data_IF_976536345680
#
_entry.id   IF_976536345680
#
_cell.length_a   1.000
_cell.length_b   1.000
_cell.length_c   1.000
_cell.angle_alpha   90.00
_cell.angle_beta   90.00
_cell.angle_gamma   90.00
#
_symmetry.space_group_name_H-M   'P 1'
#
loop_
_entity.id
_entity.type
_entity.pdbx_description
1 polymer ?
#
# COMPACT_ATOMS: atom_id res chain seq x y z
N UNK A 1 -31.31 49.22 -22.57
CA UNK A 1 -31.53 48.52 -21.70
C UNK A 1 -31.74 47.05 -21.54
N UNK A 2 -31.74 46.03 -22.62
CA UNK A 2 -31.81 45.07 -22.85
C UNK A 2 -30.47 44.24 -22.38
N UNK A 3 -29.41 44.38 -22.80
CA UNK A 3 -27.96 44.01 -22.53
C UNK A 3 -27.37 44.40 -20.81
N UNK A 4 -27.65 45.29 -20.08
CA UNK A 4 -27.19 45.49 -19.15
C UNK A 4 -28.13 44.60 -18.37
N UNK A 5 -28.81 44.01 -18.26
CA UNK A 5 -29.89 42.83 -17.74
C UNK A 5 -29.55 42.12 -17.84
N UNK A 6 -29.13 41.25 -19.21
CA UNK A 6 -28.69 40.05 -19.67
C UNK A 6 -26.84 39.94 -18.79
N UNK A 7 -26.21 40.93 -18.59
CA UNK A 7 -25.02 41.12 -17.90
C UNK A 7 -25.22 40.61 -16.79
N UNK A 8 -26.13 41.47 -15.67
CA UNK A 8 -26.63 41.43 -14.31
C UNK A 8 -26.67 39.77 -13.99
N UNK A 9 -27.80 39.18 -14.72
CA UNK A 9 -28.14 38.34 -14.77
C UNK A 9 -26.84 36.72 -14.95
N UNK A 10 -25.90 37.81 -15.78
CA UNK A 10 -24.90 36.10 -15.87
C UNK A 10 -23.82 36.68 -14.32
N UNK A 11 -23.79 37.49 -14.11
CA UNK A 11 -23.06 38.15 -12.41
C UNK A 11 -23.72 37.74 -11.53
N UNK A 12 -24.99 37.88 -11.56
CA UNK A 12 -25.71 37.28 -10.35
C UNK A 12 -26.09 35.92 -10.33
N UNK A 13 -26.08 35.47 -11.77
CA UNK A 13 -25.53 33.86 -11.61
C UNK A 13 -24.20 33.19 -10.96
N UNK A 14 -24.39 33.12 -9.20
CA UNK A 14 -23.36 33.20 -8.88
C UNK A 14 -22.66 31.64 -9.33
N UNK A 15 -21.05 31.21 -8.91
CA UNK A 15 -20.56 30.38 -9.40
C UNK A 15 -21.17 28.89 -9.13
N UNK A 16 -22.76 28.63 -8.97
CA UNK A 16 -23.50 27.20 -8.96
C UNK A 16 -23.43 26.20 -10.48
N UNK A 17 -22.80 27.16 -11.58
CA UNK A 17 -22.47 26.15 -12.32
C UNK A 17 -21.14 26.01 -12.43
N UNK A 18 -20.32 25.82 -11.70
CA UNK A 18 -18.67 24.90 -11.51
C UNK A 18 -19.00 23.96 -10.37
N UNK A 19 -20.01 24.09 -9.66
CA UNK A 19 -20.01 22.39 -8.88
C UNK A 19 -20.36 21.27 -9.54
N UNK A 20 -20.49 21.04 -11.13
CA UNK A 20 -20.66 20.10 -11.72
C UNK A 20 -19.49 19.69 -12.64
N UNK A 21 -18.36 20.18 -12.69
CA UNK A 21 -17.47 19.84 -13.28
C UNK A 21 -16.70 19.24 -12.32
N UNK A 22 -16.46 17.99 -12.21
CA UNK A 22 -15.57 16.87 -11.86
C UNK A 22 -15.65 17.06 -10.74
N UNK A 23 -16.75 16.07 -10.26
CA UNK A 23 -16.72 15.36 -8.81
C UNK A 23 -15.89 14.23 -9.33
N UNK A 24 -14.60 15.19 -8.07
CA UNK A 24 -13.30 14.21 -8.13
C UNK A 24 -13.60 12.48 -7.06
N UNK A 25 -13.66 11.45 -8.66
CA UNK A 25 -14.04 10.21 -7.51
C UNK A 25 -12.85 9.87 -6.92
N UNK A 26 -12.36 10.63 -6.38
CA UNK A 26 -11.75 10.02 -4.81
C UNK A 26 -12.63 9.62 -4.05
N UNK A 27 -12.46 7.95 -4.01
CA UNK A 27 -12.89 7.11 -2.81
C UNK A 27 -12.76 8.01 -1.38
N UNK A 28 -13.43 7.72 -0.72
CA UNK A 28 -12.99 8.59 0.60
C UNK A 28 -12.21 7.81 1.59
N UNK A 29 -10.86 8.44 2.47
CA UNK A 29 -9.90 7.75 2.79
C UNK A 29 -10.85 6.58 3.30
N UNK A 30 -10.18 5.68 3.41
CA UNK A 30 -10.58 4.19 4.45
C UNK A 30 -10.55 4.54 5.87
N UNK A 31 -11.81 4.38 6.61
CA UNK A 31 -11.79 5.02 8.11
C UNK A 31 -11.12 4.43 8.61
N UNK A 32 -10.07 5.12 10.16
CA UNK A 32 -9.10 4.36 10.83
C UNK A 32 -9.54 3.50 11.93
N UNK A 33 -10.61 3.83 12.09
CA UNK A 33 -10.99 2.77 13.39
C UNK A 33 -10.93 1.18 12.77
N UNK A 34 -11.85 0.75 12.00
CA UNK A 34 -11.91 -0.16 11.13
C UNK A 34 -9.86 -0.85 11.26
N UNK A 35 -9.19 0.12 10.68
CA UNK A 35 -8.34 -0.43 10.28
C UNK A 35 -7.09 -0.95 11.00
N UNK A 36 -7.32 0.29 12.77
CA UNK A 36 -6.53 -0.21 13.95
C UNK A 36 -7.06 -1.44 14.57
N UNK A 37 -8.41 -1.94 14.55
CA UNK A 37 -9.31 -2.75 14.71
C UNK A 37 -8.45 -4.22 14.03
N UNK A 38 -8.61 -4.19 12.82
CA UNK A 38 -7.97 -4.92 12.18
C UNK A 38 -6.55 -5.06 12.34
N UNK A 39 -5.61 -4.29 12.68
CA UNK A 39 -4.01 -4.39 12.72
C UNK A 39 -4.37 -4.95 14.68
N UNK A 40 -4.91 -4.65 15.53
CA UNK A 40 -4.99 -5.20 16.88
C UNK A 40 -5.37 -6.85 17.03
N UNK A 41 -6.16 -7.25 15.68
CA UNK A 41 -6.41 -8.20 15.86
C UNK A 41 -4.86 -9.74 15.20
N UNK A 42 -4.56 -9.01 13.87
CA UNK A 42 -3.22 -9.16 13.00
C UNK A 42 -1.97 -9.43 14.67
N UNK A 43 -2.10 -8.29 16.17
CA UNK A 43 -1.13 -8.78 16.83
C UNK A 43 -1.36 -9.76 17.62
N UNK A 44 -3.08 -10.13 17.54
CA UNK A 44 -3.50 -11.15 18.20
C UNK A 44 -3.82 -12.85 17.94
N UNK A 45 -3.55 -12.83 16.46
CA UNK A 45 -3.61 -13.82 15.86
C UNK A 45 -2.48 -14.80 15.66
N UNK A 46 -2.59 -15.94 15.43
CA UNK A 46 -1.49 -16.97 15.63
C UNK A 46 -1.32 -17.77 14.25
N UNK A 47 -2.43 -18.01 13.81
CA UNK A 47 -2.89 -18.44 12.75
C UNK A 47 -1.84 -17.87 11.30
N UNK A 48 -1.56 -18.82 10.65
CA UNK A 48 -0.82 -18.02 9.28
C UNK A 48 -2.12 -17.72 8.37
N UNK A 49 -3.20 -18.70 8.24
CA UNK A 49 -4.11 -18.33 6.98
C UNK A 49 -5.46 -17.36 7.75
N UNK A 50 -5.41 -16.92 9.14
CA UNK A 50 -6.10 -16.25 9.55
C UNK A 50 -5.49 -14.74 8.88
N UNK A 51 -3.64 -14.68 9.55
CA UNK A 51 -3.12 -13.60 9.51
C UNK A 51 -3.08 -13.43 7.41
N UNK A 52 -3.36 -13.82 6.85
CA UNK A 52 -3.19 -13.64 5.41
C UNK A 52 -4.72 -13.03 5.19
N UNK A 53 -5.73 -13.45 5.49
CA UNK A 53 -6.95 -12.84 5.26
C UNK A 53 -6.75 -11.07 6.20
N UNK A 54 -6.51 -11.53 6.97
CA UNK A 54 -6.21 -9.96 8.16
C UNK A 54 -5.51 -8.84 7.00
N UNK A 55 -4.25 -9.24 6.48
CA UNK A 55 -3.55 -8.46 5.25
C UNK A 55 -4.03 -7.61 4.22
N UNK A 56 -4.92 -8.74 4.03
CA UNK A 56 -6.42 -8.40 3.04
C UNK A 56 -6.99 -7.04 3.02
N UNK A 57 -7.35 -7.00 4.45
CA UNK A 57 -8.30 -5.80 4.99
C UNK A 57 -7.66 -4.48 4.50
N UNK A 58 -6.28 -4.57 4.27
CA UNK A 58 -5.54 -3.11 4.30
C UNK A 58 -5.04 -3.11 2.71
N UNK A 59 -5.16 -3.86 1.63
CA UNK A 59 -5.73 -3.69 0.94
C UNK A 59 -5.63 -2.69 -0.17
N UNK A 60 -7.41 -1.64 0.33
CA UNK A 60 -7.91 -0.71 -0.08
C UNK A 60 -6.92 0.77 0.61
N UNK A 61 -5.68 0.47 1.21
CA UNK A 61 -5.13 1.71 1.63
C UNK A 61 -4.16 2.07 0.89
N UNK A 62 -4.65 2.85 0.16
CA UNK A 62 -3.46 3.50 -1.03
C UNK A 62 -3.22 4.84 -0.40
N UNK A 63 -1.59 5.33 -0.85
CA UNK A 63 -0.91 6.27 -0.17
C UNK A 63 -2.16 7.26 -0.90
N UNK A 64 -2.43 8.40 0.10
CA UNK A 64 -3.45 9.74 -0.29
C UNK A 64 -1.92 10.55 -0.98
N UNK A 65 -2.60 10.65 -2.40
CA UNK A 65 -1.94 11.55 -3.52
C UNK A 65 -3.39 11.95 -3.95
N UNK A 66 -4.08 13.10 -4.15
CA UNK A 66 -4.93 13.20 -4.88
C UNK A 66 -4.49 13.60 -6.11
N UNK A 67 -4.08 13.40 -7.28
CA UNK A 67 -3.70 13.73 -8.86
C UNK A 67 -4.76 15.34 -8.82
N UNK A 68 -4.24 16.47 -8.60
CA UNK A 68 -5.06 17.88 -9.01
C UNK A 68 -5.59 17.45 -10.45
N UNK A 69 -7.17 18.09 -10.71
CA UNK A 69 -7.22 18.24 -11.98
C UNK A 69 -6.62 18.24 -13.06
N UNK A 70 -6.84 18.09 -14.79
CA UNK A 70 -5.87 18.41 -15.25
C UNK A 70 -5.54 19.90 -15.73
N UNK A 71 -6.76 20.88 -15.37
CA UNK A 71 -6.53 21.92 -15.66
C UNK A 71 -5.69 22.94 -14.21
N UNK A 72 -5.62 22.29 -13.27
CA UNK A 72 -4.77 22.65 -12.42
C UNK A 72 -3.66 22.54 -12.52
N UNK A 73 -3.05 21.87 -13.04
CA UNK A 73 -1.28 21.25 -13.39
C UNK A 73 -0.52 22.56 -13.91
N UNK A 74 -1.19 23.24 -14.15
CA UNK A 74 -0.89 24.17 -15.38
C UNK A 74 -0.09 26.16 -14.04
N UNK A 75 -0.90 25.81 -12.92
CA UNK A 75 -1.08 26.26 -11.94
C UNK A 75 0.00 26.68 -10.87
N UNK A 76 1.12 24.95 -10.94
CA UNK A 76 2.63 25.34 -10.24
C UNK A 76 2.66 24.15 -9.61
N UNK A 77 3.43 24.37 -7.97
CA UNK A 77 3.36 23.13 -7.69
C UNK A 77 1.29 22.88 -6.42
N UNK A 78 1.05 21.77 -6.73
CA UNK A 78 0.27 21.61 -5.80
C UNK A 78 0.38 20.56 -4.95
N UNK A 79 0.16 20.79 -3.46
CA UNK A 79 -0.34 19.89 -2.47
C UNK A 79 -0.97 18.53 -2.65
N UNK A 80 -0.14 17.86 -3.45
CA UNK A 80 -0.85 16.66 -4.12
C UNK A 80 -1.37 15.42 -2.32
N UNK A 81 -0.59 15.81 -1.32
CA UNK A 81 -0.99 14.94 -0.42
C UNK A 81 -1.07 15.99 0.66
N UNK A 82 -2.15 15.43 1.42
CA UNK A 82 -3.01 16.07 2.73
C UNK A 82 -1.84 15.93 3.96
N UNK A 83 -1.86 16.54 4.66
CA UNK A 83 -1.31 16.63 6.04
C UNK A 83 -2.16 15.63 6.62
N UNK A 84 -1.25 14.01 6.98
CA UNK A 84 -2.19 12.93 8.09
C UNK A 84 -2.49 13.64 9.28
N UNK A 85 -3.75 13.84 9.63
CA UNK A 85 -3.97 14.41 11.18
C UNK A 85 -3.66 13.55 12.05
N UNK A 86 -3.28 11.76 11.93
CA UNK A 86 -3.58 11.12 12.52
C UNK A 86 -2.21 10.56 13.24
N UNK A 87 -2.93 10.28 14.51
CA UNK A 87 -1.72 9.89 14.89
C UNK A 87 -1.07 8.41 14.25
N UNK A 88 -1.71 7.51 13.57
CA UNK A 88 -1.13 6.31 13.57
C UNK A 88 -1.26 6.86 11.82
N UNK A 89 -0.59 6.05 11.29
CA UNK A 89 -0.22 6.07 9.38
C UNK A 89 -1.10 4.27 9.16
N UNK A 90 -2.13 4.27 8.62
CA UNK A 90 -2.82 2.97 7.62
C UNK A 90 -2.37 2.25 6.58
N UNK A 91 -0.84 2.81 6.33
CA UNK A 91 -0.04 2.43 5.33
C UNK A 91 1.08 1.50 6.46
N UNK A 92 1.54 1.96 7.78
CA UNK A 92 2.39 1.63 8.63
C UNK A 92 1.80 -0.05 9.08
N UNK A 93 0.54 0.45 9.51
CA UNK A 93 -0.31 -0.71 10.17
C UNK A 93 -0.16 -1.94 9.31
N UNK A 94 -0.73 -1.49 7.92
CA UNK A 94 -0.48 -2.82 6.41
C UNK A 94 0.59 -3.61 6.49
N UNK A 95 1.70 -2.44 6.84
CA UNK A 95 2.85 -2.95 6.30
C UNK A 95 4.01 -3.86 7.37
N UNK A 96 3.16 -3.37 8.72
CA UNK A 96 3.83 -4.39 10.08
C UNK A 96 2.51 -5.65 10.09
N UNK A 97 1.95 -5.28 9.63
CA UNK A 97 0.85 -7.02 9.88
C UNK A 97 1.60 -8.00 8.85
N UNK A 98 1.68 -7.33 7.17
CA UNK A 98 2.25 -8.18 6.41
C UNK A 98 3.43 -8.82 7.19
N UNK A 99 4.56 -7.95 7.25
CA UNK A 99 5.95 -8.43 7.33
C UNK A 99 5.79 -9.90 8.87
N UNK A 100 4.61 -9.28 9.91
CA UNK A 100 3.85 -10.14 11.13
C UNK A 100 3.60 -11.24 10.35
N UNK A 101 2.70 -11.48 9.59
CA UNK A 101 1.92 -12.56 8.54
C UNK A 101 2.87 -13.45 8.32
N UNK A 102 4.00 -12.53 7.73
CA UNK A 102 4.84 -13.35 6.73
C UNK A 102 5.93 -13.87 7.36
N UNK A 103 6.78 -13.35 8.44
CA UNK A 103 7.47 -14.33 9.76
C UNK A 103 6.62 -15.33 10.28
N UNK A 104 5.40 -15.45 10.75
CA UNK A 104 4.84 -16.33 11.22
C UNK A 104 4.85 -17.48 9.95
N UNK A 105 4.46 -17.17 8.67
CA UNK A 105 4.61 -18.33 7.75
C UNK A 105 5.74 -18.67 7.63
N UNK A 106 7.05 -18.34 7.85
CA UNK A 106 8.26 -18.65 7.52
C UNK A 106 8.54 -19.91 8.71
N UNK A 107 8.24 -19.50 9.91
CA UNK A 107 8.44 -20.14 11.29
C UNK A 107 7.80 -21.64 11.13
N UNK A 108 6.01 -21.32 10.23
CA UNK A 108 5.70 -22.70 10.30
C UNK A 108 5.86 -23.42 8.86
N UNK A 109 7.13 -22.94 8.28
CA UNK A 109 7.42 -23.72 7.27
C UNK A 109 7.18 -23.12 6.09
N UNK A 110 5.88 -22.49 5.34
CA UNK A 110 4.92 -21.72 4.48
C UNK A 110 6.46 -20.78 3.73
N UNK A 111 7.31 -21.39 3.34
CA UNK A 111 8.26 -20.32 2.84
C UNK A 111 7.83 -19.74 1.19
N UNK A 112 7.03 -20.58 0.36
CA UNK A 112 6.26 -19.35 -1.15
C UNK A 112 5.38 -18.41 -0.63
N UNK A 113 4.94 -18.57 0.86
CA UNK A 113 4.20 -17.54 1.03
C UNK A 113 4.59 -16.37 1.54
N UNK A 114 5.36 -16.90 2.99
CA UNK A 114 6.53 -15.98 3.30
C UNK A 114 7.27 -15.28 2.14
N UNK A 115 7.50 -15.98 1.32
CA UNK A 115 8.53 -14.41 0.47
C UNK A 115 7.81 -13.94 -0.17
N UNK A 116 6.45 -14.22 -0.50
CA UNK A 116 5.20 -13.45 -1.20
C UNK A 116 4.77 -11.99 -0.69
N UNK A 117 4.76 -12.12 0.77
CA UNK A 117 4.70 -11.67 1.62
C UNK A 117 5.48 -10.32 1.71
N UNK A 118 6.97 -11.04 2.00
CA UNK A 118 7.69 -9.88 2.13
C UNK A 118 8.11 -9.19 0.92
N UNK A 119 8.25 -9.98 -0.43
CA UNK A 119 8.15 -9.49 -1.75
C UNK A 119 6.76 -8.13 -1.88
N UNK A 120 5.73 -8.33 -1.73
CA UNK A 120 4.83 -7.69 -1.40
C UNK A 120 4.61 -5.72 -0.34
N UNK A 121 5.54 -6.28 0.78
CA UNK A 121 5.98 -5.08 1.05
C UNK A 121 6.64 -4.77 0.14
N UNK A 122 7.82 -4.84 0.10
CA UNK A 122 8.34 -3.99 -1.19
C UNK A 122 8.49 -3.69 -2.35
N UNK A 123 7.00 -4.39 -2.58
CA UNK A 123 5.99 -3.67 -4.04
C UNK A 123 5.20 -2.55 -3.69
N UNK A 124 4.67 -2.57 -2.70
CA UNK A 124 3.75 -1.76 -2.00
C UNK A 124 3.59 -1.03 -1.16
N UNK A 125 5.05 -0.71 -0.26
CA UNK A 125 4.95 -0.12 0.65
C UNK A 125 6.61 0.60 -0.10
N UNK A 126 6.64 1.31 -1.15
CA UNK A 126 7.71 1.90 -1.46
C UNK A 126 8.15 3.32 -0.91
N UNK A 127 7.53 3.82 -0.66
CA UNK A 127 7.58 5.30 0.31
C UNK A 127 8.70 5.45 1.18
N UNK A 128 9.61 6.56 1.14
CA UNK A 128 10.52 7.02 1.64
C UNK A 128 10.13 6.83 3.37
N UNK A 129 8.86 7.18 4.15
CA UNK A 129 8.38 7.11 5.01
C UNK A 129 7.79 6.11 5.56
N UNK A 130 8.34 4.77 4.97
CA UNK A 130 8.12 3.19 5.27
C UNK A 130 9.08 2.45 4.75
N UNK A 131 10.50 3.23 4.46
CA UNK A 131 11.93 2.72 4.06
C UNK A 131 11.94 1.90 5.75
N UNK A 132 12.04 1.70 7.21
CA UNK A 132 12.11 0.70 8.10
C UNK A 132 11.41 -0.59 7.51
N UNK A 133 10.21 -0.31 7.24
CA UNK A 133 9.41 -1.52 7.00
C UNK A 133 9.72 -2.51 5.54
N UNK A 134 10.49 -1.76 4.37
CA UNK A 134 11.03 -2.07 3.49
C UNK A 134 12.37 -2.81 3.92
N UNK A 135 13.13 -2.49 4.41
CA UNK A 135 14.71 -2.65 4.91
C UNK A 135 14.62 -4.28 6.08
N UNK A 136 13.30 -4.06 6.96
CA UNK A 136 12.79 -5.07 7.65
C UNK A 136 12.40 -6.48 6.77
N UNK A 137 12.09 -6.59 5.28
CA UNK A 137 11.51 -7.45 4.22
C UNK A 137 12.48 -7.66 3.67
N UNK A 138 13.65 -6.75 2.91
CA UNK A 138 14.64 -7.15 2.96
C UNK A 138 15.40 -8.38 3.69
N UNK A 139 15.74 -7.92 4.95
CA UNK A 139 17.00 -8.72 5.35
C UNK A 139 16.24 -10.36 6.06
N UNK A 140 14.23 -10.08 6.00
CA UNK A 140 14.19 -11.07 6.34
C UNK A 140 14.35 -12.23 4.80
N UNK A 141 13.76 -11.21 3.53
CA UNK A 141 14.38 -12.86 2.09
C UNK A 141 15.41 -12.58 1.94
N UNK A 142 16.26 -12.20 2.67
CA UNK A 142 18.37 -12.75 2.41
C UNK A 142 18.08 -13.56 3.10
N UNK A 143 17.43 -13.78 4.53
CA UNK A 143 17.39 -15.18 5.25
C UNK A 143 16.80 -16.17 4.83
N UNK A 144 15.99 -16.36 4.54
CA UNK A 144 15.03 -17.07 3.38
C UNK A 144 16.08 -17.85 2.14
N UNK A 145 16.57 -17.12 2.05
CA UNK A 145 17.81 -17.45 0.48
C UNK A 145 18.79 -18.48 1.17
N UNK A 146 19.54 -17.98 2.04
CA UNK A 146 20.65 -18.45 3.09
C UNK A 146 20.05 -20.23 3.65
N UNK A 147 18.83 -20.18 3.60
CA UNK A 147 17.75 -21.58 4.49
C UNK A 147 17.35 -22.44 3.42
N UNK A 148 17.96 -22.05 2.02
CA UNK A 148 17.16 -23.16 0.86
C UNK A 148 18.57 -23.93 0.77
N UNK A 149 18.21 -25.28 1.02
CA UNK A 149 19.23 -26.27 1.06
C UNK A 149 20.18 -26.05 -0.02
N UNK A 150 21.43 -26.27 -0.16
CA UNK A 150 22.43 -25.93 -1.62
C UNK A 150 22.25 -27.52 -2.42
N UNK A 151 21.59 -27.68 -3.24
CA UNK A 151 21.26 -28.67 -4.21
C UNK A 151 22.51 -29.04 -4.80
N UNK A 152 22.98 -30.19 -4.32
CA UNK A 152 24.05 -30.88 -4.27
C UNK A 152 23.82 -31.68 -5.66
N UNK A 153 24.38 -30.73 -6.75
CA UNK A 153 24.44 -31.56 -8.08
C UNK A 153 25.57 -32.70 -8.05
N UNK A 154 24.99 -33.95 -8.44
CA UNK A 154 24.97 -35.33 -8.43
C UNK A 154 26.11 -35.57 -9.71
N UNK A 155 26.94 -35.23 -9.76
CA UNK A 155 28.00 -35.57 -10.89
C UNK A 155 28.41 -37.18 -10.92
N UNK A 156 28.06 -37.85 -11.72
CA UNK A 156 28.08 -39.46 -11.92
C UNK A 156 29.29 -38.91 -12.38
N UNK A 157 30.07 -40.08 -11.82
CA UNK A 157 31.88 -40.12 -12.66
C UNK A 157 32.09 -41.15 -13.88
N UNK A 158 32.01 -40.41 -14.68
CA UNK A 158 32.30 -40.69 -16.32
C UNK A 158 33.12 -42.03 -16.38
N UNK A 159 32.56 -43.57 -16.15
CA UNK A 159 33.58 -44.59 -16.29
C UNK A 159 34.93 -44.22 -17.39
N UNK A 160 36.06 -45.00 -16.62
CA UNK A 160 36.81 -45.09 -17.24
C UNK A 160 36.96 -46.40 -18.54
N UNK A 161 37.51 -45.75 -19.53
CA UNK A 161 37.51 -46.41 -20.74
C UNK A 161 38.99 -47.56 -20.71
N UNK A 162 38.92 -48.79 -20.74
CA UNK A 162 39.71 -50.50 -20.78
C UNK A 162 40.77 -49.78 -21.73
#
# INVERSE_FOLDING_TARGET
MRWIVCLFTILLSGCHGVSLLERTTAEPPSPIMPLWESYQQCLAATDPMELALIVERFEPVVSEGAEPPSWMKAWGHHVTNQPRRTSVDPQALGAACTLRAAGVMAEAEFMPEARALYQRVLARYSNRDLDYYVDRAKAALAGLQDSTPAVVAFRPDRALPR
#
